data_IF_316283657115
#
_entry.id   IF_316283657115
#
_cell.length_a   1.000
_cell.length_b   1.000
_cell.length_c   1.000
_cell.angle_alpha   90.00
_cell.angle_beta   90.00
_cell.angle_gamma   90.00
#
_symmetry.space_group_name_H-M   'P 1'
#
loop_
_entity.id
_entity.type
_entity.pdbx_description
1 polymer ?
#
# COMPACT_ATOMS: atom_id res chain seq x y z
N UNK A 1 21.40 -64.79 -24.85
CA UNK A 1 21.42 -63.98 -25.12
C UNK A 1 20.58 -62.85 -24.05
N UNK A 2 21.04 -62.52 -23.07
CA UNK A 2 20.19 -61.56 -22.20
C UNK A 2 19.99 -59.94 -23.23
N UNK A 3 18.89 -59.14 -23.51
CA UNK A 3 18.09 -58.06 -24.02
C UNK A 3 18.62 -57.80 -22.56
N UNK A 4 19.55 -56.64 -22.49
CA UNK A 4 19.46 -55.23 -21.82
C UNK A 4 18.35 -54.74 -21.99
N UNK A 5 16.76 -54.33 -22.01
CA UNK A 5 16.39 -53.12 -21.85
C UNK A 5 17.12 -52.00 -21.13
N UNK A 6 17.51 -51.27 -21.44
CA UNK A 6 17.65 -49.96 -21.05
C UNK A 6 17.06 -48.78 -20.92
N UNK A 7 16.11 -48.77 -19.85
CA UNK A 7 15.19 -47.75 -19.26
C UNK A 7 16.14 -46.31 -19.19
N UNK A 8 15.36 -46.06 -20.97
CA UNK A 8 15.76 -44.47 -21.12
C UNK A 8 15.43 -43.98 -19.97
N UNK A 9 16.26 -42.94 -18.74
CA UNK A 9 15.48 -42.05 -17.82
C UNK A 9 14.44 -41.05 -18.71
N UNK A 10 13.49 -40.63 -18.88
CA UNK A 10 12.96 -39.72 -19.33
C UNK A 10 12.96 -38.36 -19.58
N UNK A 11 13.73 -37.73 -20.42
CA UNK A 11 14.41 -36.44 -19.68
C UNK A 11 13.35 -35.40 -18.98
N UNK A 12 13.71 -34.88 -17.82
CA UNK A 12 12.91 -34.29 -16.98
C UNK A 12 11.98 -33.24 -18.00
N UNK A 13 10.80 -33.00 -17.37
CA UNK A 13 10.47 -31.88 -18.09
C UNK A 13 10.41 -30.86 -17.83
N UNK A 14 10.61 -29.76 -18.90
CA UNK A 14 10.87 -28.29 -18.49
C UNK A 14 10.08 -27.60 -17.66
N UNK A 15 11.04 -26.93 -16.89
CA UNK A 15 10.07 -26.09 -16.20
C UNK A 15 9.29 -24.69 -16.37
N UNK A 16 8.71 -24.05 -16.42
CA UNK A 16 7.88 -22.33 -16.71
C UNK A 16 8.53 -21.72 -17.04
N UNK A 17 9.61 -21.28 -16.64
CA UNK A 17 10.32 -20.01 -16.78
C UNK A 17 11.70 -20.53 -15.76
N UNK A 18 12.76 -19.77 -17.17
CA UNK A 18 14.11 -19.54 -16.18
C UNK A 18 14.63 -18.26 -17.05
N UNK A 19 14.89 -17.40 -15.81
CA UNK A 19 16.03 -15.87 -16.21
C UNK A 19 16.97 -15.97 -15.70
N UNK A 20 18.18 -15.69 -16.77
CA UNK A 20 19.28 -16.24 -16.50
C UNK A 20 20.50 -15.07 -16.29
N UNK A 21 21.66 -14.87 -15.74
CA UNK A 21 22.49 -13.77 -15.59
C UNK A 21 21.73 -12.30 -14.83
N UNK A 22 20.71 -12.83 -14.13
CA UNK A 22 20.01 -11.74 -13.76
C UNK A 22 21.03 -11.34 -11.99
N UNK A 23 20.91 -10.24 -11.72
CA UNK A 23 21.26 -9.53 -10.62
C UNK A 23 19.97 -9.34 -9.60
N UNK A 24 19.68 -10.62 -8.76
CA UNK A 24 18.54 -10.50 -7.81
C UNK A 24 18.90 -9.59 -6.29
N UNK A 25 17.84 -8.83 -6.12
CA UNK A 25 18.17 -8.40 -4.74
C UNK A 25 16.39 -7.95 -4.06
N UNK A 26 16.72 -8.82 -3.19
CA UNK A 26 15.47 -7.93 -2.18
C UNK A 26 15.88 -7.76 -0.62
N UNK A 27 15.18 -7.17 0.10
CA UNK A 27 15.70 -6.55 1.09
C UNK A 27 16.02 -6.92 2.39
N UNK A 28 16.33 -8.27 2.44
CA UNK A 28 16.51 -9.54 3.02
C UNK A 28 17.94 -10.13 2.57
N UNK A 29 18.12 -10.42 1.58
CA UNK A 29 19.24 -10.76 1.52
C UNK A 29 20.39 -10.39 1.02
N UNK A 30 21.62 -10.55 0.86
CA UNK A 30 22.31 -10.12 0.24
C UNK A 30 22.22 -10.15 -1.07
N UNK A 31 22.25 -8.66 -2.56
CA UNK A 31 22.92 -8.95 -3.30
C UNK A 31 23.38 -10.13 -4.30
N UNK A 32 22.85 -11.09 -5.23
CA UNK A 32 23.29 -11.93 -5.51
C UNK A 32 23.49 -11.77 -7.22
N UNK A 33 24.48 -11.67 -7.35
CA UNK A 33 24.93 -11.06 -9.53
C UNK A 33 25.07 -12.75 -10.07
N UNK A 34 24.72 -12.45 -11.24
CA UNK A 34 25.16 -13.67 -12.32
C UNK A 34 23.80 -14.93 -11.94
N UNK A 35 22.86 -14.57 -11.53
CA UNK A 35 22.04 -15.89 -10.76
C UNK A 35 21.06 -16.16 -12.09
N UNK A 36 20.85 -17.48 -12.18
CA UNK A 36 19.83 -18.24 -12.84
C UNK A 36 18.37 -18.21 -11.64
N UNK A 37 17.25 -17.62 -11.94
CA UNK A 37 16.06 -17.97 -11.38
C UNK A 37 15.17 -19.20 -11.80
N UNK A 38 14.92 -20.17 -11.31
CA UNK A 38 14.40 -21.29 -11.83
C UNK A 38 12.28 -20.86 -10.79
N UNK A 39 12.14 -20.57 -11.84
CA UNK A 39 10.30 -21.02 -11.72
C UNK A 39 9.87 -21.79 -12.21
N UNK A 40 8.52 -22.71 -11.36
CA UNK A 40 7.46 -23.81 -11.99
C UNK A 40 6.44 -24.12 -10.93
N UNK A 41 4.97 -23.97 -11.80
CA UNK A 41 3.91 -23.66 -11.14
C UNK A 41 3.97 -22.52 -9.99
N UNK A 42 4.11 -21.37 -10.21
CA UNK A 42 3.89 -20.00 -10.09
C UNK A 42 5.02 -19.78 -8.71
N UNK A 43 5.85 -20.72 -8.66
CA UNK A 43 7.04 -20.79 -7.18
C UNK A 43 8.49 -20.48 -7.77
N UNK A 44 9.35 -19.65 -7.01
CA UNK A 44 10.65 -20.05 -7.24
C UNK A 44 11.04 -21.35 -6.59
N UNK A 45 11.82 -22.21 -7.66
CA UNK A 45 11.84 -23.37 -7.43
C UNK A 45 13.29 -23.64 -6.22
N UNK A 46 14.36 -23.04 -7.67
CA UNK A 46 15.73 -22.63 -7.12
C UNK A 46 16.22 -21.02 -7.51
N UNK A 47 17.30 -21.07 -7.22
CA UNK A 47 18.13 -19.86 -7.51
C UNK A 47 19.86 -20.52 -7.69
N UNK A 48 20.50 -20.40 -8.77
CA UNK A 48 21.80 -21.19 -9.00
C UNK A 48 22.66 -19.89 -9.63
N UNK A 49 24.01 -20.33 -9.68
CA UNK A 49 24.80 -19.35 -10.38
C UNK A 49 24.76 -19.64 -11.98
N UNK A 50 24.69 -18.57 -12.49
CA UNK A 50 24.67 -18.76 -14.19
C UNK A 50 25.95 -19.12 -15.06
N UNK A 51 26.96 -19.32 -14.42
CA UNK A 51 27.90 -19.73 -15.07
C UNK A 51 28.18 -21.51 -14.67
N UNK A 52 28.01 -22.01 -13.24
CA UNK A 52 28.32 -22.82 -13.01
C UNK A 52 27.22 -23.72 -11.99
N UNK A 53 26.37 -23.48 -12.62
CA UNK A 53 24.79 -23.89 -11.82
C UNK A 53 24.79 -24.99 -13.24
N UNK A 54 23.44 -25.95 -12.47
CA UNK A 54 22.78 -27.31 -14.15
C UNK A 54 22.23 -26.56 -14.77
N UNK A 55 22.16 -26.77 -15.82
CA UNK A 55 21.33 -26.07 -16.81
C UNK A 55 19.85 -26.79 -16.88
N UNK A 56 18.69 -25.97 -16.96
CA UNK A 56 17.76 -26.56 -16.38
C UNK A 56 16.70 -26.00 -17.81
N UNK A 57 16.07 -27.05 -18.60
CA UNK A 57 15.23 -26.93 -19.59
C UNK A 57 13.68 -26.18 -19.08
N UNK A 58 13.55 -25.26 -19.86
CA UNK A 58 12.69 -23.98 -19.99
C UNK A 58 11.89 -24.28 -20.82
N UNK A 59 10.18 -23.83 -20.73
CA UNK A 59 9.47 -23.50 -21.87
C UNK A 59 9.52 -22.17 -21.97
N UNK A 60 9.83 -21.39 -21.18
CA UNK A 60 10.36 -20.07 -21.46
C UNK A 60 11.74 -19.88 -20.73
N UNK A 61 12.89 -19.44 -21.77
CA UNK A 61 13.88 -18.62 -21.09
C UNK A 61 14.24 -17.35 -21.64
N UNK A 62 14.91 -16.40 -20.47
CA UNK A 62 15.31 -14.93 -20.56
C UNK A 62 16.80 -14.74 -20.40
N UNK A 63 17.15 -13.93 -21.21
CA UNK A 63 18.99 -13.41 -20.61
C UNK A 63 18.78 -12.23 -20.04
N UNK A 64 18.49 -12.26 -18.60
CA UNK A 64 18.92 -10.69 -18.09
C UNK A 64 20.00 -10.43 -17.87
N UNK A 65 21.00 -10.29 -18.55
CA UNK A 65 22.27 -10.10 -18.18
C UNK A 65 22.20 -8.06 -18.16
N UNK A 66 22.63 -8.00 -17.31
CA UNK A 66 22.89 -6.23 -16.57
C UNK A 66 21.79 -5.75 -16.15
N UNK A 67 20.81 -6.99 -15.90
CA UNK A 67 19.01 -6.60 -15.51
C UNK A 67 18.90 -6.73 -13.65
N UNK A 68 18.21 -6.32 -13.60
CA UNK A 68 18.06 -6.61 -11.53
C UNK A 68 16.63 -7.24 -11.45
N UNK A 69 16.18 -7.99 -10.36
CA UNK A 69 15.40 -8.68 -10.45
C UNK A 69 15.01 -8.41 -8.59
N UNK A 70 13.86 -7.43 -8.35
CA UNK A 70 13.31 -7.23 -7.31
C UNK A 70 11.88 -8.26 -7.14
N UNK A 71 11.83 -8.31 -5.46
CA UNK A 71 10.35 -8.93 -5.32
C UNK A 71 9.22 -7.85 -6.42
N UNK A 72 8.08 -8.46 -6.34
CA UNK A 72 6.78 -8.08 -6.53
C UNK A 72 6.80 -7.05 -6.23
N UNK A 73 6.35 -5.26 -6.01
CA UNK A 73 5.70 -4.15 -5.35
C UNK A 73 4.38 -4.77 -4.66
N UNK A 74 3.99 -4.04 -3.50
CA UNK A 74 3.17 -4.23 -3.10
C UNK A 74 2.98 -2.37 -2.90
N UNK A 75 1.53 -2.07 -3.28
CA UNK A 75 0.63 -0.57 -2.64
C UNK A 75 -0.14 -1.39 -1.35
N UNK A 76 0.27 -1.02 -0.86
CA UNK A 76 -0.49 -1.14 0.88
C UNK A 76 -1.62 -0.43 1.51
N UNK A 77 -1.86 0.57 0.50
CA UNK A 77 -3.30 1.35 0.70
C UNK A 77 -4.15 2.23 -0.62
N UNK A 78 -5.01 1.42 -1.08
CA UNK A 78 -5.37 1.71 -2.27
C UNK A 78 -7.26 1.64 -1.97
N UNK A 79 -8.12 2.26 -2.90
CA UNK A 79 -9.46 1.94 -2.93
C UNK A 79 -10.14 2.02 -4.29
N UNK A 80 -10.35 0.72 -4.71
CA UNK A 80 -10.84 0.27 -5.98
C UNK A 80 -12.11 0.64 -6.73
N UNK A 81 -13.00 1.77 -4.71
CA UNK A 81 -14.00 1.75 -5.63
C UNK A 81 -14.42 3.46 -4.64
N UNK A 82 -13.18 4.37 -4.81
CA UNK A 82 -13.50 5.16 -4.48
C UNK A 82 -14.14 6.10 -5.93
N UNK A 83 -13.20 6.42 -6.77
CA UNK A 83 -13.39 6.70 -8.06
C UNK A 83 -13.82 5.73 -9.35
N UNK A 84 -15.03 5.31 -9.24
CA UNK A 84 -15.32 4.26 -10.41
C UNK A 84 -14.79 4.20 -11.92
N UNK A 85 -14.58 5.76 -12.10
CA UNK A 85 -13.67 5.52 -13.21
C UNK A 85 -12.36 5.03 -13.48
N UNK A 86 -11.79 5.03 -12.56
CA UNK A 86 -10.50 4.52 -12.50
C UNK A 86 -10.77 2.85 -12.37
N UNK A 87 -11.62 2.09 -11.34
CA UNK A 87 -11.95 0.69 -11.29
C UNK A 87 -11.64 0.18 -12.54
N UNK A 88 -12.04 0.41 -13.21
CA UNK A 88 -11.14 -1.20 -14.76
C UNK A 88 -9.97 -0.92 -15.14
N UNK A 89 -9.41 0.63 -15.31
CA UNK A 89 -7.71 0.72 -15.18
C UNK A 89 -7.10 0.10 -14.28
N UNK A 90 -7.36 0.25 -13.36
CA UNK A 90 -6.33 0.15 -12.12
C UNK A 90 -5.70 -0.90 -12.00
N UNK A 91 -6.02 -2.39 -12.28
CA UNK A 91 -5.22 -3.26 -12.17
C UNK A 91 -4.20 -3.20 -13.51
N UNK A 92 -4.23 -2.95 -14.50
CA UNK A 92 -3.27 -2.70 -15.65
C UNK A 92 -2.47 -1.91 -15.06
N UNK A 93 -2.67 -0.93 -14.81
CA UNK A 93 -1.76 0.27 -13.89
C UNK A 93 -0.84 -0.29 -13.26
N UNK A 94 -1.76 -0.93 -12.05
CA UNK A 94 -0.61 -1.94 -10.90
C UNK A 94 0.19 -2.64 -11.65
N UNK A 95 0.33 -3.19 -12.57
CA UNK A 95 1.28 -4.48 -13.04
C UNK A 95 2.06 -3.75 -14.16
N UNK A 96 1.16 -2.79 -14.86
CA UNK A 96 2.40 -1.52 -15.91
C UNK A 96 3.33 -0.85 -14.77
N UNK A 97 3.39 -0.67 -14.02
CA UNK A 97 3.84 -0.43 -12.82
C UNK A 97 4.74 -1.04 -11.82
N UNK A 98 5.11 -2.59 -11.90
CA UNK A 98 5.23 -3.54 -10.81
C UNK A 98 4.77 -3.63 -10.10
N UNK A 99 3.16 -3.19 -9.80
CA UNK A 99 2.75 -3.05 -8.35
C UNK A 99 2.21 -4.99 -8.37
N UNK A 100 2.49 -6.02 -7.72
CA UNK A 100 1.73 -7.36 -7.97
C UNK A 100 0.92 -7.53 -6.70
N UNK A 101 0.70 -7.21 -5.83
CA UNK A 101 0.28 -7.38 -4.78
C UNK A 101 -0.44 -5.65 -4.05
N UNK A 102 -1.72 -5.35 -3.56
CA UNK A 102 -2.29 -4.56 -3.39
C UNK A 102 -3.10 -4.68 -1.77
N UNK A 103 -3.66 -3.74 -1.14
CA UNK A 103 -4.83 -4.11 -0.13
C UNK A 103 -5.32 -2.71 -0.35
N UNK A 104 -6.90 -3.14 -0.29
CA UNK A 104 -7.69 -2.51 -0.88
C UNK A 104 -8.31 -1.92 0.99
N UNK A 105 -8.57 -0.84 1.31
CA UNK A 105 -8.56 -0.54 2.50
C UNK A 105 -9.64 0.03 2.66
N UNK A 106 -10.60 0.37 1.91
CA UNK A 106 -12.41 0.59 1.99
C UNK A 106 -12.68 0.25 0.71
N UNK A 107 -14.00 -0.13 0.86
CA UNK A 107 -14.77 -0.27 0.00
C UNK A 107 -16.42 -0.95 0.28
N UNK A 108 -18.04 -0.49 -0.26
CA UNK A 108 -18.93 -1.56 0.38
C UNK A 108 -18.60 -2.34 -0.27
N UNK A 109 -19.07 -3.81 0.23
CA UNK A 109 -19.39 -4.75 -0.07
C UNK A 109 -19.86 -5.30 -1.66
N UNK A 110 -21.01 -4.47 -1.52
CA UNK A 110 -22.00 -4.46 -3.21
C UNK A 110 -21.16 -4.18 -4.17
N UNK A 111 -20.08 -2.72 -3.86
CA UNK A 111 -19.41 -2.81 -4.94
C UNK A 111 -18.26 -3.42 -4.94
N UNK A 112 -17.64 -3.86 -4.33
CA UNK A 112 -16.00 -4.24 -3.77
C UNK A 112 -16.01 -5.43 -4.64
N UNK A 113 -16.86 -6.68 -4.01
CA UNK A 113 -16.60 -7.89 -4.10
C UNK A 113 -17.01 -8.07 -5.91
N UNK A 114 -17.86 -7.58 -6.63
CA UNK A 114 -17.71 -7.93 -8.40
C UNK A 114 -15.82 -6.88 -8.73
N UNK A 115 -15.48 -6.26 -8.32
CA UNK A 115 -14.06 -6.18 -8.57
C UNK A 115 -13.00 -6.78 -8.06
N UNK A 116 -13.00 -7.61 -6.68
CA UNK A 116 -12.71 -8.89 -6.26
C UNK A 116 -12.49 -10.01 -7.45
N UNK A 117 -14.13 -10.40 -7.26
CA UNK A 117 -14.23 -11.45 -8.12
C UNK A 117 -13.18 -11.39 -9.73
N UNK A 118 -13.69 -10.25 -10.17
CA UNK A 118 -12.73 -9.40 -11.61
C UNK A 118 -11.44 -9.65 -11.33
N UNK A 119 -10.57 -9.50 -10.40
CA UNK A 119 -9.50 -9.50 -10.42
C UNK A 119 -8.64 -10.37 -10.23
N UNK A 120 -9.55 -11.79 -8.89
CA UNK A 120 -9.43 -12.96 -9.16
C UNK A 120 -9.51 -13.91 -10.07
N UNK A 121 -10.58 -13.59 -11.17
CA UNK A 121 -10.60 -14.52 -12.38
C UNK A 121 -9.93 -13.79 -13.43
N UNK A 122 -9.16 -12.55 -13.64
CA UNK A 122 -7.57 -12.06 -14.58
C UNK A 122 -6.85 -13.08 -13.83
N UNK A 123 -6.35 -13.69 -13.12
CA UNK A 123 -5.07 -14.48 -12.71
C UNK A 123 -4.41 -13.62 -12.95
N UNK A 124 -2.80 -14.28 -13.59
CA UNK A 124 -1.93 -12.58 -13.75
C UNK A 124 -1.75 -11.69 -14.29
N UNK A 125 -3.09 -11.34 -15.28
CA UNK A 125 -3.31 -9.91 -15.83
C UNK A 125 -3.97 -9.03 -14.38
N UNK A 126 -4.11 -9.43 -13.27
CA UNK A 126 -4.44 -8.23 -12.20
C UNK A 126 -3.67 -8.79 -11.10
N UNK A 127 -2.79 -7.32 -10.43
CA UNK A 127 -2.72 -8.10 -9.26
C UNK A 127 -3.98 -9.02 -8.05
N UNK A 128 -2.43 -9.15 -7.09
CA UNK A 128 -3.49 -9.92 -5.83
C UNK A 128 -4.21 -8.90 -5.22
N UNK A 129 -5.21 -9.16 -4.59
CA UNK A 129 -5.94 -8.20 -3.68
C UNK A 129 -6.35 -8.73 -2.27
N UNK A 130 -5.62 -8.02 -1.22
CA UNK A 130 -6.50 -8.56 0.18
C UNK A 130 -7.31 -7.13 0.11
N UNK A 131 -8.17 -7.23 1.00
CA UNK A 131 -10.11 -6.07 1.02
C UNK A 131 -9.90 -6.19 2.48
N UNK A 132 -10.20 -5.14 3.37
CA UNK A 132 -11.39 -5.11 4.53
C UNK A 132 -12.65 -5.15 4.35
N UNK A 133 -13.08 -4.90 3.11
CA UNK A 133 -14.35 -4.31 3.13
C UNK A 133 -14.65 -2.69 3.39
N UNK A 134 -16.38 -2.68 4.08
CA UNK A 134 -16.59 -0.81 4.41
C UNK A 134 -15.70 -1.16 5.31
N UNK A 135 -15.21 0.90 5.91
CA UNK A 135 -14.66 1.17 6.63
C UNK A 135 -15.57 0.90 8.15
N UNK A 136 -15.35 0.48 9.22
CA UNK A 136 -15.40 0.48 10.28
C UNK A 136 -15.67 1.92 11.00
N UNK A 137 -17.07 2.95 10.69
CA UNK A 137 -16.69 4.07 11.21
C UNK A 137 -17.90 4.07 12.91
N UNK A 138 -18.06 5.45 13.32
CA UNK A 138 -18.53 5.64 13.95
C UNK A 138 -20.34 5.71 13.90
N UNK A 139 -20.99 6.15 14.53
CA UNK A 139 -22.24 6.49 14.52
C UNK A 139 -22.48 7.51 12.62
N UNK A 140 -21.88 8.92 12.98
CA UNK A 140 -21.89 9.35 11.87
C UNK A 140 -20.88 9.42 10.57
N UNK A 141 -21.06 9.04 9.97
CA UNK A 141 -20.28 8.31 8.56
C UNK A 141 -19.41 9.28 8.07
N UNK A 142 -18.16 9.36 8.03
CA UNK A 142 -17.18 10.10 6.95
C UNK A 142 -17.69 10.18 5.65
N UNK A 143 -17.29 8.90 4.89
CA UNK A 143 -17.89 8.28 3.61
C UNK A 143 -19.24 7.66 3.08
N UNK A 144 -20.11 8.68 3.51
CA UNK A 144 -21.68 8.28 3.63
C UNK A 144 -22.54 7.69 2.34
N UNK A 145 -21.80 7.99 1.41
CA UNK A 145 -22.19 7.79 -0.09
C UNK A 145 -23.17 9.14 -0.55
N UNK A 146 -23.58 10.09 0.26
CA UNK A 146 -24.11 11.15 0.17
C UNK A 146 -23.54 12.59 -0.17
N UNK A 147 -22.27 12.85 0.43
CA UNK A 147 -21.29 14.46 0.57
C UNK A 147 -19.98 13.49 -0.15
N UNK A 148 -19.81 11.99 0.53
CA UNK A 148 -18.58 11.52 -0.51
C UNK A 148 -18.48 9.95 -0.47
N UNK A 149 -17.70 9.74 -1.35
CA UNK A 149 -18.02 8.26 -1.94
C UNK A 149 -18.57 7.03 -0.61
N UNK A 150 -19.27 6.26 -1.21
CA UNK A 150 -20.38 5.52 -0.28
C UNK A 150 -18.75 4.29 0.16
N UNK A 151 -17.95 4.71 1.56
CA UNK A 151 -17.01 3.39 1.69
C UNK A 151 -17.28 3.06 3.20
N UNK A 152 -17.95 3.76 4.12
CA UNK A 152 -18.09 3.54 5.12
C UNK A 152 -19.06 3.18 5.59
N UNK A 153 -19.75 2.15 6.76
CA UNK A 153 -20.86 2.01 7.73
C UNK A 153 -20.53 2.41 8.91
N UNK A 154 -21.81 2.92 9.59
CA UNK A 154 -22.17 2.83 10.96
C UNK A 154 -21.91 1.96 11.70
N UNK A 155 -21.02 2.11 12.39
CA UNK A 155 -21.37 1.67 13.93
C UNK A 155 -21.63 2.21 15.34
N UNK A 156 -22.64 2.22 15.50
CA UNK A 156 -23.22 3.34 16.61
C UNK A 156 -23.48 2.76 17.56
N UNK A 157 -22.96 1.34 18.04
CA UNK A 157 -22.99 0.57 19.30
C UNK A 157 -21.73 -0.48 18.91
N UNK A 158 -21.16 -1.42 20.13
CA UNK A 158 -20.26 -2.31 20.44
C UNK A 158 -21.80 -3.45 19.14
N UNK A 159 -22.69 -3.58 19.36
CA UNK A 159 -23.42 -4.85 19.08
C UNK A 159 -23.79 -4.52 17.28
N UNK A 160 -23.83 -3.26 16.89
CA UNK A 160 -23.81 -2.67 15.66
C UNK A 160 -22.60 -3.55 14.96
N UNK A 161 -21.37 -2.73 15.47
CA UNK A 161 -19.65 -3.70 15.16
C UNK A 161 -19.31 -5.05 14.73
N UNK A 162 -20.01 -5.29 15.66
CA UNK A 162 -20.11 -7.27 16.06
C UNK A 162 -20.67 -7.46 14.56
N UNK A 163 -21.90 -7.76 14.35
CA UNK A 163 -22.88 -7.56 13.46
C UNK A 163 -21.94 -7.26 12.04
N UNK A 164 -21.52 -6.07 11.63
CA UNK A 164 -21.05 -5.77 10.61
C UNK A 164 -19.67 -6.71 10.07
N UNK A 165 -18.80 -6.92 11.56
CA UNK A 165 -17.90 -7.66 11.62
C UNK A 165 -17.83 -9.17 10.77
N UNK A 166 -18.94 -9.71 11.54
CA UNK A 166 -19.86 -10.77 11.26
C UNK A 166 -19.83 -11.12 9.53
N UNK A 167 -20.77 -10.24 8.82
CA UNK A 167 -21.15 -9.50 7.46
C UNK A 167 -19.65 -9.60 6.59
N UNK A 168 -18.45 -9.07 7.08
CA UNK A 168 -17.44 -8.45 6.69
C UNK A 168 -16.58 -9.74 6.18
N UNK A 169 -16.30 -10.54 7.71
CA UNK A 169 -15.71 -11.52 7.67
C UNK A 169 -16.06 -12.62 6.80
N UNK A 170 -17.71 -13.25 6.79
CA UNK A 170 -18.52 -13.77 5.63
C UNK A 170 -18.33 -13.70 4.06
N UNK A 171 -17.90 -12.10 3.87
CA UNK A 171 -17.64 -11.90 2.64
C UNK A 171 -15.76 -12.12 2.35
N UNK A 172 -15.34 -12.74 3.22
CA UNK A 172 -13.65 -13.64 3.06
C UNK A 172 -13.01 -12.22 3.31
N UNK A 173 -13.22 -10.71 4.00
CA UNK A 173 -12.13 -10.00 3.64
C UNK A 173 -10.91 -10.35 4.75
N UNK A 174 -10.40 -9.99 4.15
CA UNK A 174 -8.64 -10.01 4.67
C UNK A 174 -8.31 -9.75 5.91
N UNK A 175 -8.89 -8.36 6.86
CA UNK A 175 -8.55 -7.63 7.43
C UNK A 175 -9.59 -6.45 8.08
N UNK A 176 -9.48 -5.89 9.23
CA UNK A 176 -10.76 -4.96 8.90
C UNK A 176 -10.01 -3.14 9.13
N UNK A 177 -11.29 -2.66 8.51
CA UNK A 177 -10.40 -1.07 8.50
C UNK A 177 -11.40 -0.26 9.47
N UNK A 178 -10.44 0.10 10.93
CA UNK A 178 -11.27 1.01 11.80
C UNK A 178 -11.32 2.39 11.38
N UNK A 179 -12.00 3.08 11.62
CA UNK A 179 -12.37 5.09 11.27
C UNK A 179 -12.16 5.99 12.05
N UNK A 180 -12.27 7.34 11.83
CA UNK A 180 -12.15 8.28 12.44
C UNK A 180 -12.96 8.78 13.70
N UNK A 181 -14.07 8.35 13.27
CA UNK A 181 -15.70 8.61 13.86
C UNK A 181 -15.93 7.62 15.03
N UNK A 182 -15.28 6.43 15.53
CA UNK A 182 -15.46 5.17 16.35
C UNK A 182 -15.40 5.69 17.57
N UNK A 183 -16.23 5.83 18.46
CA UNK A 183 -16.15 5.79 19.96
C UNK A 183 -14.92 4.90 20.95
N UNK A 184 -14.11 5.01 22.00
CA UNK A 184 -13.57 4.20 22.36
C UNK A 184 -14.34 2.21 22.65
N UNK A 185 -15.74 3.05 23.28
CA UNK A 185 -16.16 1.39 23.33
C UNK A 185 -16.40 0.31 22.55
N UNK A 186 -16.78 0.96 21.20
CA UNK A 186 -16.53 0.40 20.17
C UNK A 186 -15.57 -0.38 19.51
N UNK A 187 -14.84 0.78 19.74
CA UNK A 187 -13.23 0.22 19.62
C UNK A 187 -12.61 -1.07 20.08
N UNK A 188 -12.89 -0.76 21.53
CA UNK A 188 -12.61 -1.98 22.22
C UNK A 188 -13.20 -3.32 21.82
N UNK A 189 -14.63 -3.28 21.69
CA UNK A 189 -15.23 -4.34 20.87
C UNK A 189 -14.78 -4.60 19.66
N UNK A 190 -14.42 -3.58 18.51
CA UNK A 190 -13.97 -3.92 17.72
C UNK A 190 -12.44 -4.86 17.54
N UNK A 191 -11.90 -4.48 18.44
CA UNK A 191 -10.26 -5.10 18.39
C UNK A 191 -10.65 -6.25 19.42
N UNK A 192 -11.38 -6.94 20.22
CA UNK A 192 -12.13 -7.82 20.82
C UNK A 192 -12.42 -9.11 19.69
N UNK A 193 -13.36 -8.63 18.99
CA UNK A 193 -13.96 -9.58 17.91
C UNK A 193 -13.23 -9.67 16.84
N UNK A 194 -12.27 -8.52 16.18
CA UNK A 194 -10.95 -9.03 15.22
C UNK A 194 -10.12 -10.16 15.52
N UNK A 195 -9.54 -10.21 17.11
CA UNK A 195 -8.65 -10.89 17.81
C UNK A 195 -9.78 -12.47 17.84
N UNK A 196 -10.71 -12.63 18.06
CA UNK A 196 -11.31 -13.73 18.25
C UNK A 196 -11.57 -14.62 17.19
N UNK A 197 -11.07 -13.69 15.85
CA UNK A 197 -11.65 -14.09 14.30
C UNK A 197 -9.83 -14.34 13.56
N UNK A 198 -9.49 -14.27 14.31
CA UNK A 198 -7.46 -13.95 13.96
C UNK A 198 -7.70 -12.55 12.56
N UNK A 199 -8.12 -11.66 12.67
CA UNK A 199 -8.28 -10.66 11.51
C UNK A 199 -7.15 -9.78 11.99
N UNK A 200 -6.16 -9.13 11.28
CA UNK A 200 -5.29 -7.82 11.63
C UNK A 200 -6.31 -6.40 11.44
N UNK A 201 -5.87 -5.48 11.97
CA UNK A 201 -6.93 -4.03 12.41
C UNK A 201 -6.13 -3.33 11.79
N UNK A 202 -6.10 -2.56 10.43
CA UNK A 202 -6.26 -1.31 9.55
C UNK A 202 -6.17 0.16 10.89
N UNK A 203 -6.26 1.19 10.02
CA UNK A 203 -7.10 2.27 10.95
C UNK A 203 -6.77 3.13 10.80
N UNK A 204 -7.35 4.13 10.89
CA UNK A 204 -6.86 6.03 11.65
C UNK A 204 -7.13 5.72 12.81
N UNK A 205 -6.38 6.29 14.08
CA UNK A 205 -6.84 6.91 15.20
C UNK A 205 -7.76 7.54 15.11
N UNK A 206 -9.21 7.12 16.00
CA UNK A 206 -9.93 7.83 16.10
C UNK A 206 -10.40 8.94 16.88
N UNK A 207 -10.94 9.88 16.45
CA UNK A 207 -10.83 11.40 16.56
C UNK A 207 -11.05 11.53 18.85
N UNK A 208 -11.82 10.48 18.96
CA UNK A 208 -12.29 10.19 20.63
C UNK A 208 -10.79 9.91 21.39
N UNK A 209 -9.71 9.27 20.97
CA UNK A 209 -8.58 8.43 21.06
C UNK A 209 -7.50 8.89 20.57
N UNK A 210 -6.22 8.45 21.71
CA UNK A 210 -4.81 9.18 21.76
C UNK A 210 -4.19 7.83 20.43
N UNK A 211 -3.45 8.33 19.93
CA UNK A 211 -2.17 7.11 18.80
C UNK A 211 -1.91 6.32 19.96
N UNK A 212 -1.26 6.89 21.00
CA UNK A 212 -0.77 6.39 21.83
C UNK A 212 -1.24 4.93 22.42
N UNK A 213 -2.78 5.20 22.32
CA UNK A 213 -3.56 3.65 22.91
C UNK A 213 -3.41 3.39 22.35
N UNK A 214 -3.88 3.58 20.91
CA UNK A 214 -4.58 2.86 19.91
C UNK A 214 -3.27 1.90 19.28
N UNK A 215 -2.35 2.40 19.03
CA UNK A 215 -1.08 1.66 18.46
C UNK A 215 -1.02 0.59 18.65
N UNK A 216 -1.00 0.06 19.98
CA UNK A 216 -0.31 -1.25 20.44
C UNK A 216 -1.69 -1.81 20.28
N UNK A 217 -2.96 -2.12 20.07
CA UNK A 217 -3.67 -2.74 19.67
C UNK A 217 -4.39 -3.40 18.08
N UNK A 218 -3.43 -2.23 17.25
CA UNK A 218 -3.80 -2.71 15.86
C UNK A 218 -2.30 -2.87 15.06
N UNK A 219 -2.61 -3.59 13.71
CA UNK A 219 -1.66 -3.90 13.23
C UNK A 219 -1.02 -3.11 12.65
N UNK A 220 -1.91 -1.70 11.63
CA UNK A 220 -1.67 -0.81 10.76
C UNK A 220 -2.01 0.88 11.28
N UNK A 221 -1.59 1.97 11.17
CA UNK A 221 -2.47 2.44 11.54
C UNK A 221 -1.78 4.27 9.57
N UNK A 222 -2.83 4.33 10.02
CA UNK A 222 -3.09 5.20 7.97
C UNK A 222 -2.66 6.34 8.10
N UNK A 223 -2.00 7.34 7.16
CA UNK A 223 -1.47 8.76 6.84
C UNK A 223 -0.99 10.09 7.98
N UNK A 224 -0.47 9.23 8.69
CA UNK A 224 0.06 9.88 10.28
C UNK A 224 -1.21 10.45 11.06
N UNK A 225 -2.46 10.28 10.82
CA UNK A 225 -3.73 10.75 11.12
C UNK A 225 -3.79 10.89 12.83
N UNK A 226 -3.74 12.53 13.34
CA UNK A 226 -4.06 12.70 14.38
C UNK A 226 -2.83 12.07 15.64
N UNK A 227 -1.65 11.68 14.78
CA UNK A 227 -0.38 11.75 15.81
C UNK A 227 -0.04 12.93 16.36
N UNK A 228 -0.41 14.33 15.88
CA UNK A 228 -0.21 15.51 16.01
C UNK A 228 -0.39 15.79 17.53
N UNK A 229 -2.24 15.70 17.74
CA UNK A 229 -2.31 15.53 19.20
C UNK A 229 -1.88 15.02 19.86
N UNK A 230 -1.14 13.83 19.89
CA UNK A 230 -0.32 13.46 20.95
C UNK A 230 0.91 13.72 21.20
N UNK A 231 1.90 14.96 20.13
CA UNK A 231 2.74 15.72 20.51
C UNK A 231 3.16 16.30 21.33
N UNK A 232 1.45 17.35 21.66
CA UNK A 232 1.48 18.33 22.34
C UNK A 232 1.82 18.49 23.79
N UNK A 233 2.27 20.05 24.31
CA UNK A 233 1.94 19.84 26.03
C UNK A 233 0.63 19.55 26.22
N UNK A 234 0.38 18.79 27.41
CA UNK A 234 -1.07 18.37 27.87
C UNK A 234 -1.60 17.56 26.99
N UNK A 235 -1.39 17.06 26.25
CA UNK A 235 -2.17 16.06 25.28
C UNK A 235 -3.96 15.41 25.49
N UNK A 236 -3.80 15.37 26.74
CA UNK A 236 -5.20 14.90 27.18
C UNK A 236 -6.10 16.09 27.63
N UNK A 237 -5.78 17.72 27.72
CA UNK A 237 -6.52 18.66 27.72
C UNK A 237 -7.44 18.97 26.33
N UNK A 238 -6.80 18.61 24.70
CA UNK A 238 -6.68 18.54 23.65
C UNK A 238 -7.68 17.44 23.46
N UNK A 239 -7.39 16.43 23.84
CA UNK A 239 -8.13 15.07 23.46
C UNK A 239 -9.94 15.39 24.58
N UNK A 240 -9.77 16.39 25.60
CA UNK A 240 -11.22 16.48 25.92
C UNK A 240 -11.51 17.38 25.22
N UNK A 241 -11.11 18.77 24.83
CA UNK A 241 -12.07 19.60 23.84
C UNK A 241 -12.45 19.26 22.86
N UNK A 242 -11.55 17.96 22.29
CA UNK A 242 -12.10 17.04 21.24
C UNK A 242 -13.35 16.32 20.95
N UNK A 243 -13.12 15.35 22.19
CA UNK A 243 -14.34 14.78 22.97
C UNK A 243 -15.40 15.36 22.95
N UNK A 244 -15.39 16.54 23.35
CA UNK A 244 -16.63 18.01 23.54
C UNK A 244 -17.21 18.39 22.65
N UNK A 245 -16.50 18.45 21.80
CA UNK A 245 -17.01 18.71 20.33
C UNK A 245 -17.57 17.91 19.56
N UNK A 246 -17.56 16.53 19.82
CA UNK A 246 -18.05 14.83 19.47
C UNK A 246 -19.37 14.85 20.01
N UNK A 247 -19.65 15.26 21.74
CA UNK A 247 -20.21 15.68 21.98
C UNK A 247 -21.40 16.58 21.40
N UNK A 248 -20.75 17.38 21.15
CA UNK A 248 -22.28 18.75 20.82
C UNK A 248 -22.38 18.51 19.77
N UNK A 249 -22.43 17.39 18.93
CA UNK A 249 -22.71 17.49 17.45
C UNK A 249 -24.24 17.25 17.28
N UNK A 250 -25.02 18.79 16.59
CA UNK A 250 -26.43 18.84 16.76
C UNK A 250 -26.16 18.49 15.27
N UNK A 251 -26.63 17.14 14.54
CA UNK A 251 -26.88 16.83 13.23
C UNK A 251 -25.82 17.14 11.88
N UNK A 252 -24.51 17.16 12.08
CA UNK A 252 -23.64 17.69 11.44
C UNK A 252 -23.38 16.45 11.13
N UNK A 253 -23.12 16.15 9.52
CA UNK A 253 -22.75 15.05 8.56
C UNK A 253 -21.20 14.83 9.30
N UNK A 254 -21.03 13.40 9.19
CA UNK A 254 -19.18 12.85 9.78
C UNK A 254 -18.28 13.73 9.18
N UNK A 255 -18.32 14.23 7.68
CA UNK A 255 -17.30 14.45 7.07
C UNK A 255 -17.10 15.99 7.18
N UNK A 256 -18.17 17.13 7.46
CA UNK A 256 -18.11 18.53 7.88
C UNK A 256 -17.70 17.96 9.44
N UNK A 257 -17.96 17.61 10.21
CA UNK A 257 -17.41 17.59 11.80
C UNK A 257 -15.79 17.08 11.48
N UNK A 258 -15.72 15.89 11.09
CA UNK A 258 -14.17 15.59 10.68
C UNK A 258 -12.96 16.39 10.05
N UNK A 259 -13.77 17.08 9.09
CA UNK A 259 -12.59 18.46 8.75
C UNK A 259 -12.22 19.51 9.60
N UNK A 260 -13.92 20.03 10.43
CA UNK A 260 -13.99 20.99 11.24
C UNK A 260 -13.20 20.75 12.24
N UNK A 261 -13.32 19.83 12.88
CA UNK A 261 -12.09 19.31 13.51
C UNK A 261 -10.66 19.01 13.47
N UNK A 262 -10.19 18.75 12.47
CA UNK A 262 -9.17 18.56 11.72
C UNK A 262 -8.67 20.31 11.34
N UNK A 263 -9.44 21.16 11.02
CA UNK A 263 -9.02 22.53 10.92
C UNK A 263 -8.93 23.04 12.06
N UNK A 264 -9.96 22.74 12.91
CA UNK A 264 -9.46 23.46 14.40
C UNK A 264 -7.87 23.35 14.88
N UNK A 265 -7.18 22.34 15.09
CA UNK A 265 -6.86 21.29 15.94
C UNK A 265 -5.52 21.10 15.42
N UNK A 266 -5.44 20.64 13.99
CA UNK A 266 -4.37 19.51 13.84
C UNK A 266 -2.74 20.98 13.25
N UNK A 267 -2.98 21.96 12.42
CA UNK A 267 -2.03 22.88 12.01
C UNK A 267 -1.33 23.60 13.55
N UNK A 268 -2.40 23.86 14.36
CA UNK A 268 -2.20 24.22 16.18
C UNK A 268 -1.58 23.48 16.50
N UNK A 269 -1.97 22.31 16.69
CA UNK A 269 -0.67 21.19 17.50
C UNK A 269 0.43 20.69 16.89
N UNK A 270 0.78 20.83 15.50
CA UNK A 270 1.89 20.79 14.80
C UNK A 270 3.12 21.63 15.13
N UNK A 271 1.85 23.08 14.87
CA UNK A 271 3.28 24.22 15.66
C UNK A 271 3.69 24.24 17.30
N UNK A 272 2.93 23.73 18.12
CA UNK A 272 2.64 23.11 19.43
C UNK A 272 3.64 22.45 20.13
N UNK A 273 4.12 21.74 19.12
CA UNK A 273 4.67 20.15 18.96
C UNK A 273 5.76 20.26 20.14
N UNK A 274 5.52 19.25 21.45
CA UNK A 274 6.50 19.03 22.46
C UNK A 274 7.60 17.83 21.95
N UNK A 275 8.56 17.89 21.51
CA UNK A 275 9.35 16.71 21.08
C UNK A 275 9.61 15.67 22.52
N UNK A 276 9.47 16.14 23.90
CA UNK A 276 9.31 15.18 24.31
C UNK A 276 8.49 14.38 24.73
N UNK A 277 7.04 14.69 24.43
CA UNK A 277 5.94 14.37 24.71
C UNK A 277 6.06 13.22 23.34
N UNK A 278 5.92 13.94 22.23
CA UNK A 278 6.15 12.97 20.87
C UNK A 278 7.09 11.87 20.99
N UNK A 279 8.29 12.13 21.71
CA UNK A 279 9.26 10.50 21.82
C UNK A 279 8.04 9.50 22.57
N UNK A 280 6.80 9.70 23.54
CA UNK A 280 6.44 8.68 23.54
C UNK A 280 5.41 8.07 23.04
N UNK A 281 4.65 9.23 21.86
CA UNK A 281 4.37 8.82 20.92
C UNK A 281 4.64 7.48 20.24
N UNK A 282 5.90 8.46 19.78
CA UNK A 282 6.85 7.49 18.86
C UNK A 282 7.34 6.22 19.62
N UNK A 283 7.37 5.87 20.80
CA UNK A 283 7.74 4.64 21.16
C UNK A 283 6.42 3.60 21.33
N UNK A 284 5.28 4.15 21.30
CA UNK A 284 4.03 3.52 21.54
C UNK A 284 3.78 2.78 19.58
N UNK A 285 4.45 4.02 18.76
CA UNK A 285 4.14 3.56 17.32
C UNK A 285 4.89 2.40 16.90
N UNK A 286 6.15 2.03 17.67
CA UNK A 286 7.06 1.05 17.18
C UNK A 286 6.22 -0.18 17.27
N UNK A 287 4.63 -0.55 17.89
CA UNK A 287 3.92 -1.27 18.08
C UNK A 287 3.60 -1.78 17.03
N UNK A 288 2.96 -1.14 15.85
CA UNK A 288 2.51 -0.97 14.86
C UNK A 288 3.03 -0.63 13.68
N UNK A 289 2.33 -1.38 12.39
CA UNK A 289 3.12 -0.32 11.28
C UNK A 289 2.73 0.77 10.92
N UNK A 290 3.04 1.82 10.04
CA UNK A 290 2.58 2.81 9.63
C UNK A 290 2.72 2.96 8.18
N UNK A 291 1.77 3.66 7.64
CA UNK A 291 1.42 3.75 5.79
C UNK A 291 1.28 5.30 5.95
N UNK A 292 2.23 6.04 5.88
CA UNK A 292 2.22 7.36 5.99
C UNK A 292 1.79 8.15 4.80
N UNK A 293 1.44 7.17 4.01
CA UNK A 293 1.23 8.08 2.36
C UNK A 293 1.43 9.38 2.07
N UNK A 294 2.82 9.73 1.99
CA UNK A 294 3.66 11.19 2.06
C UNK A 294 3.20 11.27 0.86
N UNK A 295 3.42 10.72 -0.58
CA UNK A 295 2.67 11.51 -1.59
C UNK A 295 1.56 12.39 -1.72
N UNK A 296 0.64 11.78 -0.94
CA UNK A 296 -0.25 12.92 -0.66
C UNK A 296 -0.21 13.30 0.55
N UNK A 297 0.12 13.14 1.67
CA UNK A 297 0.47 14.16 2.78
C UNK A 297 1.29 15.49 2.19
N UNK A 298 2.42 15.18 1.11
CA UNK A 298 2.98 16.17 0.90
C UNK A 298 2.73 16.96 -0.35
N UNK A 299 1.66 16.82 -0.92
CA UNK A 299 1.19 17.10 -2.51
C UNK A 299 1.12 18.79 -2.71
N UNK A 300 0.96 19.34 -0.90
CA UNK A 300 1.06 20.99 -1.33
C UNK A 300 2.53 21.50 -1.23
N UNK A 301 3.23 20.84 -1.00
CA UNK A 301 4.61 20.73 -1.22
C UNK A 301 5.55 20.54 -2.41
N UNK A 302 4.84 18.64 -2.71
CA UNK A 302 5.52 18.23 -4.04
C UNK A 302 4.27 18.24 -4.77
N UNK A 303 3.86 18.94 -5.84
CA UNK A 303 2.88 19.19 -6.11
C UNK A 303 3.03 18.24 -7.59
N UNK A 304 1.89 17.07 -8.12
CA UNK A 304 2.51 15.91 -8.86
C UNK A 304 2.59 16.74 -10.43
N UNK A 305 1.65 17.67 -10.86
CA UNK A 305 2.24 18.02 -12.03
C UNK A 305 3.62 18.94 -12.16
N UNK A 306 4.09 19.57 -11.46
CA UNK A 306 5.58 19.54 -11.55
C UNK A 306 6.42 18.53 -11.89
N UNK A 307 6.19 17.56 -12.09
CA UNK A 307 6.68 15.75 -12.93
C UNK A 307 6.43 15.99 -13.60
N UNK A 308 7.85 15.80 -14.86
CA UNK A 308 7.45 15.80 -15.77
C UNK A 308 7.14 14.29 -16.75
N UNK A 309 7.11 13.44 -15.76
CA UNK A 309 7.01 11.75 -15.95
C UNK A 309 5.70 11.68 -15.56
N UNK A 310 5.15 12.27 -14.97
CA UNK A 310 3.68 12.68 -14.50
C UNK A 310 2.66 13.12 -15.65
N UNK A 311 2.68 13.83 -16.37
CA UNK A 311 1.96 14.46 -17.66
C UNK A 311 2.03 13.06 -18.97
N UNK A 312 2.72 12.64 -18.99
CA UNK A 312 2.78 11.03 -19.75
C UNK A 312 1.94 10.25 -18.88
N UNK A 313 2.25 9.81 -17.67
CA UNK A 313 1.51 8.68 -16.98
C UNK A 313 -0.09 8.45 -17.01
N UNK A 314 -0.80 10.49 -17.23
CA UNK A 314 -1.81 10.61 -17.01
C UNK A 314 -2.65 10.61 -18.72
N UNK A 315 -1.64 10.35 -19.37
CA UNK A 315 -1.76 9.22 -21.02
C UNK A 315 -2.55 7.90 -20.72
N UNK A 316 -2.13 7.21 -19.85
CA UNK A 316 -2.24 6.07 -19.42
C UNK A 316 -3.90 5.96 -18.54
N UNK A 317 -4.68 7.06 -17.90
CA UNK A 317 -5.81 6.97 -17.34
C UNK A 317 -6.93 7.28 -18.15
N UNK A 318 -8.16 6.89 -17.54
CA UNK A 318 -9.39 7.18 -17.69
C UNK A 318 -9.43 8.66 -18.70
N UNK A 319 -9.46 9.04 -20.07
CA UNK A 319 -9.48 10.28 -20.29
C UNK A 319 -10.54 11.27 -19.69
N UNK A 320 -11.64 10.94 -19.06
CA UNK A 320 -12.42 12.37 -18.29
C UNK A 320 -11.71 11.92 -17.20
N UNK A 321 -10.92 11.25 -16.46
CA UNK A 321 -10.28 11.84 -15.25
C UNK A 321 -8.96 12.60 -15.58
N UNK A 322 -8.46 12.33 -16.80
CA UNK A 322 -6.92 13.01 -17.20
C UNK A 322 -7.30 14.30 -17.66
N UNK A 323 -8.51 14.46 -18.27
CA UNK A 323 -9.04 15.71 -18.49
C UNK A 323 -9.53 16.63 -17.20
N UNK A 324 -9.91 16.23 -16.42
CA UNK A 324 -10.44 16.92 -14.80
C UNK A 324 -9.22 17.48 -14.41
N UNK A 325 -8.09 16.62 -14.24
CA UNK A 325 -7.16 16.42 -13.58
C UNK A 325 -6.11 17.83 -14.42
N UNK A 326 -6.11 17.70 -16.08
CA UNK A 326 -5.16 18.65 -16.44
C UNK A 326 -5.88 20.05 -16.03
N UNK A 327 -7.19 20.02 -15.63
CA UNK A 327 -8.24 21.33 -15.56
C UNK A 327 -8.00 21.70 -14.58
N UNK A 328 -7.82 20.77 -13.61
CA UNK A 328 -7.32 21.45 -11.83
C UNK A 328 -6.00 21.76 -11.85
N UNK A 329 -5.16 21.30 -12.96
CA UNK A 329 -3.49 22.12 -12.66
C UNK A 329 -3.22 23.30 -13.42
N UNK A 330 -4.16 23.19 -14.53
CA UNK A 330 -4.37 24.82 -14.99
C UNK A 330 -4.99 25.58 -14.00
N UNK A 331 -5.80 25.57 -13.22
CA UNK A 331 -6.28 25.98 -12.03
C UNK A 331 -5.26 26.37 -10.95
N UNK A 332 -4.16 24.95 -10.67
CA UNK A 332 -3.62 25.35 -9.82
C UNK A 332 -2.47 26.10 -10.41
N UNK A 333 -2.31 26.46 -11.13
CA UNK A 333 -0.84 26.86 -12.02
C UNK A 333 -1.27 28.42 -12.25
N UNK A 334 -2.36 28.75 -12.10
CA UNK A 334 -3.18 30.41 -12.18
C UNK A 334 -3.40 30.95 -10.23
N UNK A 335 -3.81 29.98 -9.50
CA UNK A 335 -4.25 30.40 -8.10
C UNK A 335 -2.53 31.91 -7.91
N UNK A 336 -3.16 32.59 -7.35
CA UNK A 336 -2.18 33.13 -6.40
C UNK A 336 -2.19 33.33 -4.83
N UNK A 337 -2.52 32.46 -4.76
CA UNK A 337 -3.12 31.69 -2.95
C UNK A 337 -2.10 31.36 -2.54
N UNK A 338 -1.44 31.88 -1.33
CA UNK A 338 -0.23 30.79 -0.79
C UNK A 338 -0.50 30.00 -0.41
N UNK A 339 0.35 28.71 -0.79
CA UNK A 339 0.13 27.39 0.09
C UNK A 339 0.84 27.31 1.35
N UNK A 340 -0.16 26.79 2.71
CA UNK A 340 0.34 26.45 3.18
C UNK A 340 0.90 24.82 3.75
N UNK A 341 2.25 24.59 3.69
CA UNK A 341 3.06 23.09 3.70
C UNK A 341 3.24 23.09 5.23
N UNK A 342 2.86 23.48 6.20
CA UNK A 342 3.14 22.80 7.31
C UNK A 342 2.85 21.44 7.43
N UNK A 343 1.85 21.13 6.92
CA UNK A 343 1.41 19.71 7.45
C UNK A 343 1.96 18.86 6.31
N UNK A 344 2.35 19.41 5.28
CA UNK A 344 3.53 18.59 4.39
C UNK A 344 4.72 18.63 4.83
N UNK A 345 5.55 19.61 5.38
CA UNK A 345 6.56 19.41 6.09
C UNK A 345 7.00 18.59 7.17
N UNK A 346 5.75 18.83 8.20
CA UNK A 346 5.24 17.84 9.60
C UNK A 346 5.64 16.60 9.03
N UNK A 347 4.42 16.09 8.44
CA UNK A 347 4.90 14.38 7.60
C UNK A 347 5.72 13.99 7.20
N UNK A 348 6.76 14.73 6.61
CA UNK A 348 7.93 14.22 5.95
C UNK A 348 8.98 13.91 7.45
N UNK A 349 8.96 15.55 8.00
CA UNK A 349 9.78 15.33 9.16
C UNK A 349 9.61 14.11 10.36
N UNK A 350 8.43 13.71 10.45
CA UNK A 350 7.72 12.89 10.95
C UNK A 350 7.81 11.63 10.63
N UNK A 351 7.74 11.34 9.75
CA UNK A 351 7.89 9.96 9.12
C UNK A 351 9.42 9.59 9.07
N UNK A 352 10.12 10.70 8.64
CA UNK A 352 12.01 10.45 8.77
C UNK A 352 12.63 10.42 10.80
N UNK A 353 11.76 10.84 11.66
CA UNK A 353 11.07 10.75 12.64
C UNK A 353 10.96 8.73 13.65
N UNK A 354 10.26 8.70 12.77
CA UNK A 354 9.86 7.43 12.81
C UNK A 354 10.25 6.48 12.62
N UNK A 355 10.91 6.79 11.42
CA UNK A 355 11.95 5.41 10.77
C UNK A 355 13.17 5.55 11.89
N UNK A 356 14.10 6.61 11.64
CA UNK A 356 15.23 6.53 12.63
C UNK A 356 14.82 6.04 14.25
N UNK A 357 13.57 5.95 14.50
CA UNK A 357 12.90 5.36 16.20
C UNK A 357 13.20 4.12 16.01
N UNK A 358 13.18 3.42 14.48
CA UNK A 358 12.74 1.91 14.13
C UNK A 358 11.33 1.24 14.30
N UNK A 359 10.42 2.45 14.32
CA UNK A 359 9.39 2.00 13.76
C UNK A 359 8.78 1.46 12.33
N UNK A 360 8.38 0.38 12.38
CA UNK A 360 8.05 0.44 11.33
C UNK A 360 6.84 0.71 10.13
N UNK A 361 7.16 0.68 9.03
CA UNK A 361 6.79 1.67 7.93
C UNK A 361 6.54 0.62 7.17
N UNK A 362 5.24 0.96 6.26
CA UNK A 362 4.71 0.42 5.09
C UNK A 362 4.55 1.19 3.52
N UNK A 363 4.95 0.98 2.74
CA UNK A 363 4.33 1.90 1.42
C UNK A 363 3.18 1.57 1.35
N UNK A 364 2.14 2.72 0.59
CA UNK A 364 1.27 3.08 0.43
C UNK A 364 0.73 4.30 -0.31
N UNK A 365 -0.39 4.41 -0.71
CA UNK A 365 -0.56 5.53 -1.74
C UNK A 365 -2.05 6.16 -1.76
N UNK A 366 -2.67 5.59 -0.98
CA UNK A 366 -4.27 6.32 -1.16
C UNK A 366 -4.71 6.09 -2.47
N UNK A 367 -4.40 5.72 -3.34
CA UNK A 367 -4.46 5.80 -4.69
C UNK A 367 -6.23 5.26 -4.54
N UNK A 368 -6.82 6.63 -5.62
CA UNK A 368 -6.79 7.35 -6.37
C UNK A 368 -7.07 8.48 -6.21
N UNK A 369 -6.62 8.86 -4.59
CA UNK A 369 -7.15 10.19 -3.97
C UNK A 369 -6.02 11.01 -3.91
N UNK A 370 -5.86 12.38 -4.19
CA UNK A 370 -5.16 13.19 -4.22
C UNK A 370 -4.28 13.24 -5.10
N UNK A 371 -4.46 13.09 -7.04
CA UNK A 371 -4.33 12.68 -8.26
C UNK A 371 -3.37 12.04 -7.81
N UNK A 372 -3.46 10.63 -7.30
CA UNK A 372 -2.81 9.36 -7.17
C UNK A 372 -3.02 8.72 -8.57
N UNK A 373 -1.74 8.08 -9.31
CA UNK A 373 -2.45 7.65 -10.66
C UNK A 373 -1.72 6.08 -9.85
N UNK A 374 -2.50 5.00 -9.95
CA UNK A 374 -2.37 3.53 -9.41
C UNK A 374 -1.20 3.05 -10.02
N UNK A 375 -0.36 2.90 -9.02
CA UNK A 375 1.04 2.23 -9.36
C UNK A 375 2.67 3.13 -9.76
N UNK A 376 1.72 4.00 -10.36
CA UNK A 376 3.07 5.36 -10.91
C UNK A 376 3.21 5.56 -9.38
N UNK A 377 2.09 6.15 -8.73
CA UNK A 377 2.55 7.13 -7.26
C UNK A 377 3.26 6.19 -6.35
N UNK A 378 3.29 4.84 -6.08
CA UNK A 378 3.45 4.26 -5.01
C UNK A 378 5.62 4.20 -4.99
N UNK A 379 5.98 4.71 -6.15
CA UNK A 379 7.38 4.67 -7.01
C UNK A 379 7.50 6.02 -6.41
N UNK A 380 6.74 7.19 -6.26
CA UNK A 380 6.92 8.46 -5.67
C UNK A 380 7.02 8.55 -4.27
N UNK A 381 6.26 7.92 -3.41
CA UNK A 381 6.12 7.03 -2.04
C UNK A 381 7.79 6.89 -1.43
N UNK A 382 8.00 5.89 -2.38
CA UNK A 382 9.58 5.03 -2.25
C UNK A 382 10.43 6.27 -2.35
N UNK A 383 10.25 7.08 -3.44
CA UNK A 383 11.28 8.33 -3.38
C UNK A 383 11.49 9.53 -2.47
N UNK A 384 10.61 9.76 -1.74
CA UNK A 384 10.05 10.17 -0.65
C UNK A 384 10.25 9.61 0.90
N UNK A 385 10.34 8.44 0.60
CA UNK A 385 10.74 7.76 1.69
C UNK A 385 12.67 7.91 2.01
N UNK A 386 13.54 7.67 0.73
CA UNK A 386 14.51 8.34 0.87
C UNK A 386 15.13 9.55 1.41
N UNK A 387 14.24 10.56 0.90
CA UNK A 387 14.32 11.68 1.29
C UNK A 387 14.49 12.24 2.46
N UNK A 388 13.37 11.29 3.58
CA UNK A 388 13.22 11.60 5.13
C UNK A 388 14.32 10.59 5.89
N UNK A 389 15.19 9.82 4.26
CA UNK A 389 16.17 9.11 5.40
C UNK A 389 16.47 7.58 5.40
N UNK A 390 15.71 7.16 4.68
CA UNK A 390 15.26 5.79 4.27
C UNK A 390 16.79 5.42 2.93
N UNK A 391 17.55 4.18 3.69
CA UNK A 391 18.08 3.87 2.18
C UNK A 391 17.42 3.54 1.20
N UNK A 392 17.73 3.08 -0.27
CA UNK A 392 16.82 2.15 -1.27
C UNK A 392 16.25 1.08 -1.06
N UNK A 393 17.41 0.11 0.13
CA UNK A 393 17.15 -0.82 0.62
C UNK A 393 15.82 -1.29 1.34
N UNK A 394 15.64 -0.10 2.55
CA UNK A 394 14.72 0.40 3.52
C UNK A 394 13.47 0.57 2.52
N UNK A 395 13.73 1.50 2.02
CA UNK A 395 12.51 1.67 0.94
C UNK A 395 11.82 0.60 0.12
N UNK A 396 12.52 -0.19 0.01
CA UNK A 396 12.04 -1.42 -1.18
C UNK A 396 11.35 -2.58 -0.28
N UNK A 397 12.04 -2.53 1.37
CA UNK A 397 11.78 -3.37 2.24
C UNK A 397 10.65 -3.01 2.28
N UNK A 398 9.82 -1.39 2.90
CA UNK A 398 8.54 -1.48 2.86
C UNK A 398 7.64 -1.09 2.12
N UNK A 399 7.15 -1.77 0.92
CA UNK A 399 6.80 -2.43 -0.17
C UNK A 399 6.94 -3.60 -0.80
N UNK A 400 7.40 -4.45 0.00
CA UNK A 400 7.82 -5.79 0.06
C UNK A 400 7.61 -6.69 0.90
N UNK A 401 8.44 -6.65 1.84
CA UNK A 401 8.18 -7.46 3.28
C UNK A 401 7.66 -7.00 4.43
N UNK A 402 7.52 -5.76 4.33
CA UNK A 402 6.35 -5.58 5.60
C UNK A 402 4.92 -5.47 5.56
N UNK A 403 4.75 -5.59 3.92
CA UNK A 403 3.15 -5.59 3.72
C UNK A 403 2.74 -7.34 3.57
N UNK A 404 3.91 -7.61 3.78
CA UNK A 404 3.85 -9.71 3.95
C UNK A 404 3.70 -9.65 5.14
N UNK A 405 4.63 -9.28 6.24
CA UNK A 405 4.64 -9.46 7.63
C UNK A 405 2.92 -8.95 8.22
N UNK A 406 2.63 -8.11 8.01
CA UNK A 406 1.00 -7.82 8.13
C UNK A 406 0.08 -8.69 8.33
N UNK A 407 -0.05 -9.73 7.07
CA UNK A 407 -0.15 -11.00 6.79
C UNK A 407 0.09 -12.01 7.10
N UNK A 408 1.24 -11.99 7.91
CA UNK A 408 1.69 -13.71 8.33
C UNK A 408 2.41 -14.44 6.91
N UNK A 409 2.68 -13.52 5.98
CA UNK A 409 2.95 -13.95 4.46
C UNK A 409 4.78 -13.68 4.22
N UNK A 410 5.17 -13.58 5.21
CA UNK A 410 6.81 -12.95 5.12
C UNK A 410 7.38 -14.20 4.97
N UNK A 411 6.98 -15.63 4.97
CA UNK A 411 7.36 -16.83 4.27
C UNK A 411 7.39 -17.22 3.15
N UNK A 412 6.07 -16.75 2.59
CA UNK A 412 5.75 -17.04 1.07
C UNK A 412 5.93 -15.96 0.30
N UNK A 413 6.34 -14.78 0.22
CA UNK A 413 6.60 -14.17 -0.21
C UNK A 413 7.36 -12.82 0.19
N UNK A 414 7.28 -11.52 -0.34
CA UNK A 414 7.93 -10.60 -0.48
C UNK A 414 9.87 -10.44 -0.72
N UNK A 415 9.99 -11.71 -0.83
CA UNK A 415 11.85 -11.82 -1.19
C UNK A 415 11.60 -12.89 -2.73
N UNK A 416 12.97 -12.40 -2.73
CA UNK A 416 13.38 -13.59 -4.22
C UNK A 416 14.30 -15.31 -3.48
N UNK A 417 13.01 -15.95 -3.56
CA UNK A 417 14.13 -16.85 -2.51
C UNK A 417 13.13 -18.34 -3.20
N UNK A 418 13.97 -19.34 -2.73
CA UNK A 418 13.51 -20.62 -3.08
C UNK A 418 12.20 -21.12 -2.25
N UNK A 419 11.19 -21.28 -2.72
CA UNK A 419 10.01 -22.20 -2.07
C UNK A 419 9.12 -20.47 -2.42
N UNK A 420 9.52 -19.51 -3.00
CA UNK A 420 8.47 -18.20 -2.13
C UNK A 420 7.78 -18.24 -3.94
N UNK A 421 6.62 -17.23 -3.55
CA UNK A 421 5.62 -17.29 -4.65
C UNK A 421 6.72 -16.03 -5.43
N UNK A 422 6.08 -16.67 -6.81
CA UNK A 422 7.28 -16.41 -8.25
C UNK A 422 6.76 -15.05 -8.83
N UNK A 423 6.58 -13.55 -7.84
CA UNK A 423 6.10 -12.69 -8.33
C UNK A 423 7.42 -11.20 -7.92
N UNK A 424 7.67 -10.63 -9.17
CA UNK A 424 9.01 -10.42 -9.50
C UNK A 424 8.58 -8.67 -10.21
N UNK A 425 9.84 -8.05 -10.17
CA UNK A 425 9.90 -7.18 -11.65
C UNK A 425 11.01 -7.08 -11.45
N UNK A 426 11.32 -7.27 -12.95
CA UNK A 426 12.82 -7.25 -14.04
C UNK A 426 12.79 -5.83 -14.16
N UNK A 427 14.33 -5.08 -13.94
CA UNK A 427 14.19 -3.87 -14.05
C UNK A 427 15.61 -3.62 -14.60
N UNK A 428 15.69 -2.69 -16.12
CA UNK A 428 17.33 -2.33 -16.55
C UNK A 428 17.55 -1.38 -15.71
N UNK A 429 17.63 -0.87 -14.93
CA UNK A 429 18.70 0.35 -13.92
C UNK A 429 18.36 -0.42 -12.52
N UNK A 430 19.85 -0.41 -11.69
CA UNK A 430 20.02 -0.69 -10.19
C UNK A 430 19.49 0.14 -9.33
N UNK A 431 18.42 -0.19 -8.88
CA UNK A 431 17.48 1.08 -7.79
C UNK A 431 17.86 0.94 -6.47
N UNK A 432 19.53 0.40 -5.94
CA UNK A 432 20.20 0.14 -5.32
C UNK A 432 20.76 1.73 -5.38
N UNK A 433 21.32 1.83 -6.29
CA UNK A 433 22.24 3.35 -7.17
C UNK A 433 20.89 4.70 -6.55
N UNK A 434 19.74 4.80 -7.08
CA UNK A 434 18.88 5.43 -7.34
C UNK A 434 17.84 4.80 -7.22
N UNK A 435 16.63 5.43 -6.09
CA UNK A 435 15.20 4.47 -5.97
C UNK A 435 14.17 4.92 -7.18
N UNK A 436 14.73 5.75 -7.82
CA UNK A 436 13.86 6.22 -9.00
C UNK A 436 13.92 5.05 -10.19
N UNK A 437 15.13 4.51 -10.63
CA UNK A 437 15.34 2.99 -10.99
C UNK A 437 14.27 2.45 -10.74
N UNK A 438 13.49 2.19 -9.72
CA UNK A 438 12.47 1.05 -9.52
C UNK A 438 11.11 1.64 -10.72
N UNK A 439 11.28 2.59 -11.90
CA UNK A 439 10.31 2.85 -12.83
C UNK A 439 10.92 2.13 -13.79
N UNK A 440 12.27 1.45 -13.86
CA UNK A 440 13.03 0.99 -15.29
C UNK A 440 12.68 -0.39 -15.60
N UNK A 441 11.19 -0.30 -15.64
CA UNK A 441 10.71 -2.06 -15.38
C UNK A 441 10.62 -2.55 -17.01
N UNK A 442 11.34 -3.27 -17.24
CA UNK A 442 11.57 -4.27 -18.33
C UNK A 442 10.30 -5.42 -18.14
N UNK A 443 10.21 -6.62 -17.85
CA UNK A 443 9.14 -7.04 -17.17
C UNK A 443 8.12 -7.23 -15.65
N UNK A 444 7.46 -7.66 -15.68
CA UNK A 444 6.94 -8.57 -14.57
C UNK A 444 6.90 -10.06 -14.59
N UNK A 445 6.88 -10.78 -13.19
CA UNK A 445 6.55 -11.97 -13.23
C UNK A 445 5.73 -11.95 -12.50
N UNK A 446 4.70 -12.75 -12.78
CA UNK A 446 3.48 -12.13 -12.00
C UNK A 446 2.46 -13.96 -11.65
N UNK A 447 2.74 -14.26 -10.20
CA UNK A 447 2.03 -15.64 -10.23
C UNK A 447 2.52 -16.76 -11.31
N UNK A 448 4.02 -16.59 -11.43
CA UNK A 448 5.06 -17.15 -12.13
C UNK A 448 4.93 -17.32 -13.35
N UNK A 449 4.24 -16.20 -14.24
CA UNK A 449 4.31 -15.85 -15.57
C UNK A 449 4.74 -14.28 -15.94
N UNK A 450 5.52 -14.75 -16.87
CA UNK A 450 6.17 -13.55 -17.54
C UNK A 450 5.19 -12.52 -18.36
N UNK A 451 5.39 -11.75 -17.71
CA UNK A 451 4.44 -10.11 -18.21
C UNK A 451 5.29 -9.70 -18.87
N UNK A 452 5.84 -9.55 -20.35
CA UNK A 452 6.52 -8.38 -20.61
C UNK A 452 6.52 -7.25 -21.14
N UNK A 453 7.14 -6.44 -21.26
CA UNK A 453 6.72 -4.63 -21.73
C UNK A 453 5.87 -4.46 -22.63
N UNK A 454 5.69 -5.66 -23.67
CA UNK A 454 5.01 -5.18 -25.02
C UNK A 454 3.34 -5.50 -23.95
N UNK A 455 3.45 -6.88 -23.47
CA UNK A 455 1.83 -7.01 -22.56
C UNK A 455 1.71 -6.09 -21.83
N UNK A 456 2.25 -5.80 -20.82
CA UNK A 456 2.05 -4.41 -19.96
C UNK A 456 1.35 -3.30 -20.56
N UNK A 457 1.94 -3.20 -21.65
CA UNK A 457 1.77 -1.69 -22.38
C UNK A 457 0.00 -2.14 -23.10
N UNK A 458 -0.32 -3.34 -23.03
CA UNK A 458 -1.60 -3.68 -23.67
C UNK A 458 -2.88 -3.68 -22.69
N UNK A 459 -2.07 -4.21 -21.67
CA UNK A 459 -3.05 -3.88 -20.49
C UNK A 459 -3.13 -2.21 -19.63
N UNK A 460 -2.73 -1.16 -20.21
CA UNK A 460 -3.02 0.33 -20.31
C UNK A 460 -3.00 0.81 -21.08
N UNK A 461 -3.48 0.29 -22.55
CA UNK A 461 -4.03 0.61 -24.02
C UNK A 461 -6.21 0.91 -23.75
N UNK A 462 -5.92 2.13 -24.03
CA UNK A 462 -7.52 2.23 -23.86
C UNK A 462 -8.45 1.62 -24.73
#
# INVERSE_FOLDING_TARGET
>A
SALFIGCAEDAPEPIDLALTHVTVMDAVNPVRRNQTVLIDDGRIINIVDSDTGPETPATEQIDASGQYLIPGLWDFHVHFTFDKRFTDAMAGLFLYHGITNVRDTGGLLEDLLPVVDTLRSAGSNAPNIWYSGPLLDGKDVVYDGVNFPGLGIANPTPEAALANIAEIHAAGASFLKIYEMVTPEVFAAIVAEAGARNLPIDGHVPLSMRARDVAPQVQSLEHLRNYEMDCVEDPELWLAARQAELANVANEPGNVLRARLHTLQRLTAITNEDPVVCAETTEALKATITVPTLRMNSMDLYVPFDREDFDQTMDLIPTSVSEEWRAARDALAASEEPVDTTFAEWSLRRTGELHAAGAPIAAGTDTPIGWSIPGYSLHTELEQYVEVGMTPLEALHSATVKPAEFFGLENEMGQIKAGFLADAVLLSANPMDDIRNTRSIEAVIHQGKLLSRAHLNQLVTP
#
